data_IF_119476620889
#
_entry.id   IF_119476620889
#
_cell.length_a   1.000
_cell.length_b   1.000
_cell.length_c   1.000
_cell.angle_alpha   90.00
_cell.angle_beta   90.00
_cell.angle_gamma   90.00
#
_symmetry.space_group_name_H-M   'P 1'
#
loop_
_entity.id
_entity.type
_entity.pdbx_description
1 polymer ?
#
# COMPACT_ATOMS: atom_id res chain seq x y z
N UNK A 1 4.17 -11.57 10.09
CA UNK A 1 4.01 -13.03 9.50
C UNK A 1 2.85 -13.48 9.22
N UNK A 2 2.27 -14.33 10.44
CA UNK A 2 0.41 -14.73 10.29
C UNK A 2 -0.38 -13.86 9.48
N UNK A 3 -0.72 -12.15 9.80
CA UNK A 3 -1.48 -11.38 9.00
C UNK A 3 -0.90 -11.64 7.23
N UNK A 4 0.25 -11.85 7.01
CA UNK A 4 0.52 -11.74 5.53
C UNK A 4 0.43 -13.39 4.71
N UNK A 5 0.46 -14.56 5.85
CA UNK A 5 -0.21 -15.35 5.27
C UNK A 5 -1.53 -15.63 5.34
N UNK A 6 -2.33 -15.17 6.10
CA UNK A 6 -4.20 -15.21 6.34
C UNK A 6 -4.56 -13.79 4.41
N UNK A 7 -3.58 -12.84 4.71
CA UNK A 7 -3.86 -12.01 3.34
C UNK A 7 -3.37 -12.86 2.26
N UNK A 8 -2.55 -13.98 2.24
CA UNK A 8 -1.79 -14.44 1.08
C UNK A 8 -3.08 -15.73 0.43
N UNK A 9 -3.68 -16.12 1.50
CA UNK A 9 -4.50 -17.28 1.70
C UNK A 9 -3.76 -18.51 1.20
N UNK A 10 -2.39 -18.46 2.26
CA UNK A 10 -1.49 -19.61 2.41
C UNK A 10 -1.14 -19.99 3.97
N UNK A 11 -1.07 -21.35 3.41
CA UNK A 11 -0.63 -21.68 5.08
C UNK A 11 0.84 -22.12 4.93
N UNK A 12 1.67 -22.23 6.13
CA UNK A 12 2.45 -21.86 6.76
C UNK A 12 3.60 -23.73 5.95
N UNK A 13 2.67 -24.24 5.36
CA UNK A 13 3.14 -25.58 4.67
C UNK A 13 3.75 -25.25 3.66
N UNK A 14 2.45 -24.14 2.93
CA UNK A 14 2.85 -24.24 1.29
C UNK A 14 3.60 -22.96 1.21
N UNK A 15 4.95 -22.45 2.19
CA UNK A 15 5.65 -21.55 1.84
C UNK A 15 6.63 -22.47 1.00
N UNK A 16 7.31 -21.92 -0.02
CA UNK A 16 8.49 -22.59 -0.54
C UNK A 16 9.58 -22.53 -0.04
N UNK A 17 10.06 -21.48 0.18
CA UNK A 17 11.58 -20.83 1.19
C UNK A 17 11.14 -19.69 1.87
N UNK A 18 11.81 -19.50 3.14
CA UNK A 18 11.84 -18.06 3.70
C UNK A 18 13.34 -17.58 3.90
N UNK A 19 13.29 -16.48 3.25
CA UNK A 19 14.65 -15.37 3.22
C UNK A 19 14.33 -14.42 4.38
N UNK A 20 15.37 -14.64 4.89
CA UNK A 20 15.28 -13.38 6.21
C UNK A 20 16.67 -12.12 5.94
N UNK A 21 15.91 -11.42 6.02
CA UNK A 21 16.23 -9.78 5.11
C UNK A 21 16.43 -8.84 6.80
N UNK A 22 18.13 -8.32 6.52
CA UNK A 22 18.38 -6.96 7.70
C UNK A 22 18.59 -7.58 9.08
N UNK A 23 20.02 -6.85 9.58
CA UNK A 23 20.66 -7.57 10.61
C UNK A 23 20.14 -7.85 11.91
N UNK A 24 18.45 -7.14 12.16
CA UNK A 24 17.90 -7.93 13.05
C UNK A 24 17.28 -9.43 13.28
N UNK A 25 17.48 -9.99 11.86
CA UNK A 25 17.82 -11.76 11.50
C UNK A 25 18.70 -12.49 12.12
N UNK A 26 19.59 -12.21 12.38
CA UNK A 26 21.02 -12.53 13.15
C UNK A 26 20.61 -12.59 14.53
N UNK A 27 19.66 -12.13 15.14
CA UNK A 27 19.30 -12.72 16.68
C UNK A 27 19.00 -13.83 16.88
N UNK A 28 19.25 -14.77 17.48
CA UNK A 28 18.98 -16.69 17.75
C UNK A 28 17.31 -16.83 17.82
N UNK A 29 16.95 -15.95 18.43
CA UNK A 29 15.39 -15.76 19.11
C UNK A 29 14.65 -15.80 17.83
N UNK A 30 14.89 -14.63 17.12
CA UNK A 30 13.91 -14.38 15.96
C UNK A 30 14.11 -15.66 14.64
N UNK A 31 14.89 -16.24 15.09
CA UNK A 31 15.41 -17.32 13.83
C UNK A 31 14.83 -18.65 14.32
N UNK A 32 14.82 -18.96 15.33
CA UNK A 32 13.89 -20.00 16.28
C UNK A 32 12.80 -19.49 16.43
N UNK A 33 12.04 -18.43 16.60
CA UNK A 33 10.76 -18.09 16.53
C UNK A 33 9.96 -18.34 14.85
N UNK A 34 10.60 -17.90 13.62
CA UNK A 34 10.26 -18.28 12.68
C UNK A 34 10.58 -19.54 11.86
N UNK A 35 11.37 -20.12 12.40
CA UNK A 35 11.15 -21.81 12.64
C UNK A 35 10.33 -22.42 13.10
N UNK A 36 9.78 -21.93 14.60
CA UNK A 36 8.98 -22.93 15.59
C UNK A 36 7.51 -22.34 14.64
N UNK A 37 7.67 -20.74 13.97
CA UNK A 37 5.76 -20.72 13.13
C UNK A 37 5.81 -21.21 12.10
N UNK A 38 7.39 -21.06 11.37
CA UNK A 38 6.64 -22.09 9.98
C UNK A 38 7.09 -23.57 9.67
N UNK A 39 7.61 -24.38 10.73
CA UNK A 39 8.39 -25.48 10.68
C UNK A 39 9.00 -25.76 9.53
N UNK A 40 9.77 -24.18 8.91
CA UNK A 40 11.01 -24.41 8.13
C UNK A 40 12.27 -24.01 8.53
N UNK A 41 13.38 -24.31 8.11
CA UNK A 41 14.59 -23.53 8.47
C UNK A 41 14.62 -22.17 7.48
N UNK A 42 14.92 -21.42 7.91
CA UNK A 42 15.65 -19.77 7.03
C UNK A 42 16.38 -20.26 6.09
N UNK A 43 16.59 -19.53 4.69
CA UNK A 43 17.52 -19.67 4.20
C UNK A 43 18.64 -18.78 4.72
N UNK A 44 19.73 -19.30 4.28
CA UNK A 44 21.18 -18.35 5.03
C UNK A 44 22.46 -18.39 4.37
N UNK A 45 21.64 -18.24 2.82
CA UNK A 45 22.49 -18.34 1.34
C UNK A 45 22.72 -16.87 0.80
N UNK A 46 21.88 -16.02 1.21
CA UNK A 46 22.31 -14.82 1.06
C UNK A 46 22.81 -13.70 2.58
N UNK A 47 23.56 -12.89 1.90
CA UNK A 47 23.55 -12.03 3.37
C UNK A 47 22.46 -10.60 3.63
N UNK A 48 22.05 -10.93 5.15
CA UNK A 48 20.83 -10.19 5.25
C UNK A 48 21.16 -8.67 5.20
N UNK A 49 21.89 -8.34 5.62
CA UNK A 49 22.30 -7.05 5.59
C UNK A 49 22.95 -6.37 4.25
N UNK A 50 23.28 -6.95 3.15
CA UNK A 50 23.42 -6.46 1.50
C UNK A 50 22.42 -7.14 0.43
N UNK A 51 21.46 -7.78 0.64
CA UNK A 51 20.66 -8.15 -0.21
C UNK A 51 19.65 -7.46 -0.39
N UNK A 52 19.15 -6.27 0.37
CA UNK A 52 18.44 -5.26 -0.14
C UNK A 52 19.03 -4.30 -1.26
N UNK A 53 20.14 -3.85 -0.70
CA UNK A 53 20.79 -3.16 -1.71
C UNK A 53 21.07 -3.49 -3.00
N UNK A 54 21.19 -5.60 -3.25
CA UNK A 54 21.46 -6.29 -4.20
C UNK A 54 19.69 -6.11 -5.13
N UNK A 55 19.08 -6.20 -4.38
CA UNK A 55 17.68 -6.12 -4.71
C UNK A 55 17.12 -4.69 -5.76
N UNK A 56 17.77 -4.02 -4.80
CA UNK A 56 17.37 -2.47 -5.36
C UNK A 56 17.70 -2.25 -6.63
N UNK A 57 19.49 -2.61 -6.60
CA UNK A 57 20.03 -2.64 -7.68
C UNK A 57 19.88 -3.10 -9.00
N UNK A 58 18.81 -4.66 -9.05
CA UNK A 58 18.61 -5.53 -9.32
C UNK A 58 17.11 -4.57 -10.20
N UNK A 59 16.70 -4.36 -9.12
CA UNK A 59 15.35 -3.67 -9.42
C UNK A 59 15.57 -2.29 -10.69
N UNK A 60 16.68 -1.53 -10.54
CA UNK A 60 17.11 -0.73 -10.53
C UNK A 60 17.38 -0.69 -12.61
N UNK A 61 18.25 -2.10 -12.70
CA UNK A 61 18.54 -2.47 -14.23
C UNK A 61 16.97 -3.17 -14.60
N UNK A 62 16.21 -3.33 -13.67
CA UNK A 62 14.47 -3.33 -14.68
C UNK A 62 14.22 -2.63 -15.41
N UNK A 63 14.40 -1.39 -14.41
CA UNK A 63 13.27 -0.55 -14.56
C UNK A 63 14.43 0.76 -15.81
N UNK A 64 15.99 0.26 -16.19
CA UNK A 64 16.41 0.77 -16.78
C UNK A 64 16.24 0.33 -18.35
N UNK A 65 15.50 -1.03 -18.31
CA UNK A 65 15.38 -2.04 -19.61
C UNK A 65 16.14 -3.26 -19.94
N UNK A 66 17.63 -2.86 -18.86
CA UNK A 66 18.72 -3.54 -18.72
C UNK A 66 18.66 -5.59 -18.69
N UNK A 67 17.43 -5.04 -17.34
CA UNK A 67 17.59 -6.99 -17.26
C UNK A 67 15.73 -7.16 -17.74
N UNK A 68 15.70 -8.33 -18.22
CA UNK A 68 14.30 -8.00 -18.94
C UNK A 68 13.93 -9.92 -18.35
N UNK A 69 14.23 -10.48 -17.47
CA UNK A 69 14.16 -11.91 -17.27
C UNK A 69 13.27 -11.64 -15.97
N UNK A 70 13.10 -10.53 -15.03
CA UNK A 70 12.38 -11.05 -13.69
C UNK A 70 11.69 -9.67 -14.10
N UNK A 71 10.23 -10.20 -13.27
CA UNK A 71 8.79 -9.23 -13.03
C UNK A 71 8.76 -9.17 -11.52
N UNK A 72 8.94 -7.79 -11.04
CA UNK A 72 8.54 -7.47 -10.05
C UNK A 72 7.35 -6.63 -10.27
N UNK A 73 6.31 -7.24 -9.44
CA UNK A 73 5.07 -6.28 -9.08
C UNK A 73 5.09 -6.23 -7.73
N UNK A 74 4.82 -4.86 -7.51
CA UNK A 74 4.78 -4.19 -5.88
C UNK A 74 2.92 -3.94 -5.44
N UNK A 75 2.97 -4.09 -4.47
CA UNK A 75 1.48 -3.55 -4.14
C UNK A 75 1.01 -2.18 -3.23
N UNK A 76 0.04 -2.02 -2.79
CA UNK A 76 -0.04 -0.50 -1.76
C UNK A 76 0.13 -1.31 -0.59
N UNK A 77 0.57 -1.47 0.27
CA UNK A 77 0.51 -1.66 1.94
C UNK A 77 -0.39 -1.86 2.60
N UNK A 78 -1.37 -0.51 2.02
CA UNK A 78 -1.91 -0.05 2.90
C UNK A 78 -3.46 0.44 1.94
N UNK A 79 -4.45 0.36 2.54
CA UNK A 79 -5.54 1.39 1.65
C UNK A 79 -5.52 2.70 1.56
N UNK A 80 -5.47 2.86 0.27
CA UNK A 80 -5.59 4.71 -0.38
C UNK A 80 -7.26 5.21 0.09
N UNK A 81 -7.34 6.20 0.24
CA UNK A 81 -8.81 6.91 0.46
C UNK A 81 -8.77 8.40 0.26
N UNK A 82 -10.02 8.56 0.69
CA UNK A 82 -10.22 10.24 0.94
C UNK A 82 -11.15 10.29 2.16
N UNK A 83 -11.20 11.60 2.86
CA UNK A 83 -12.33 11.77 3.22
C UNK A 83 -13.80 12.19 3.14
N UNK A 84 -14.77 11.50 3.17
CA UNK A 84 -15.84 12.13 3.03
C UNK A 84 -16.82 12.80 4.04
N UNK A 85 -18.36 12.96 3.45
CA UNK A 85 -19.20 13.69 4.67
C UNK A 85 -19.42 12.62 6.09
N UNK A 86 -19.53 13.18 7.04
CA UNK A 86 -19.15 12.80 8.14
C UNK A 86 -18.19 12.37 8.71
N UNK A 87 -16.39 12.72 8.03
CA UNK A 87 -15.56 12.23 8.69
C UNK A 87 -14.96 10.79 8.46
N UNK A 88 -15.81 10.22 7.31
CA UNK A 88 -15.60 8.48 7.08
C UNK A 88 -14.34 8.72 6.13
N UNK A 89 -13.66 7.80 6.37
CA UNK A 89 -12.69 7.60 5.05
C UNK A 89 -13.24 6.66 3.97
N UNK A 90 -13.54 6.94 2.80
CA UNK A 90 -13.91 6.08 1.61
C UNK A 90 -12.83 5.70 0.66
N UNK A 91 -12.52 4.49 0.93
CA UNK A 91 -11.30 3.57 0.33
C UNK A 91 -11.27 3.16 -1.50
N UNK A 92 -10.58 4.43 -2.07
CA UNK A 92 -10.31 4.14 -3.50
C UNK A 92 -9.77 3.34 -3.78
N UNK A 93 -8.54 3.22 -3.42
CA UNK A 93 -7.22 2.19 -3.94
C UNK A 93 -7.14 1.00 -2.62
N UNK A 94 -7.79 -0.39 -2.76
CA UNK A 94 -7.73 -1.16 -1.37
C UNK A 94 -6.09 -1.34 -1.15
N UNK A 95 -5.38 -1.81 -0.20
CA UNK A 95 -4.43 -2.54 -0.19
C UNK A 95 -4.81 -3.88 -0.62
N UNK A 96 -3.12 -4.04 -0.79
CA UNK A 96 -2.71 -5.23 -2.18
C UNK A 96 -3.10 -5.26 -3.29
N UNK A 97 -3.33 -4.37 -3.88
CA UNK A 97 -3.57 -3.71 -5.21
C UNK A 97 -2.26 -3.48 -6.16
N UNK A 98 -2.08 -3.96 -6.54
CA UNK A 98 -0.68 -4.13 -7.70
C UNK A 98 -0.48 -2.84 -8.13
N UNK A 99 0.53 -1.86 -8.16
CA UNK A 99 1.11 -0.61 -8.68
C UNK A 99 1.74 -1.25 -10.09
N UNK A 100 1.82 -0.12 -11.07
CA UNK A 100 1.32 1.14 -11.02
C UNK A 100 -0.11 0.66 -11.23
N UNK A 101 -1.03 1.64 -10.59
CA UNK A 101 -2.82 1.31 -10.69
C UNK A 101 -3.28 3.22 -10.38
N UNK A 102 -4.60 3.58 -11.38
CA UNK A 102 -5.39 4.51 -11.26
C UNK A 102 -6.64 4.36 -10.65
N UNK A 103 -7.14 5.29 -9.93
CA UNK A 103 -8.64 4.93 -9.70
C UNK A 103 -9.15 6.57 -9.81
N UNK A 104 -9.93 6.63 -10.32
CA UNK A 104 -11.11 7.90 -10.67
C UNK A 104 -12.51 7.89 -9.75
N UNK A 105 -13.03 8.64 -9.40
CA UNK A 105 -14.24 8.58 -8.75
C UNK A 105 -14.97 9.55 -8.83
N UNK A 106 -15.76 9.90 -8.92
CA UNK A 106 -16.81 10.89 -8.74
C UNK A 106 -18.08 11.26 -7.67
N UNK A 107 -17.63 12.51 -7.43
CA UNK A 107 -17.79 13.24 -6.30
C UNK A 107 -19.29 14.40 -6.59
N UNK A 108 -20.13 14.78 -5.57
CA UNK A 108 -21.20 15.77 -5.99
C UNK A 108 -20.62 16.94 -5.13
N UNK A 109 -20.94 18.01 -5.04
CA UNK A 109 -21.11 19.51 -4.34
C UNK A 109 -21.76 18.91 -2.90
N UNK A 110 -21.54 19.69 -1.76
CA UNK A 110 -21.99 19.04 -0.57
C UNK A 110 -22.97 20.09 -0.54
N UNK A 111 -23.02 21.59 -0.63
CA UNK A 111 -23.85 22.49 -0.36
C UNK A 111 -24.29 23.90 -1.73
N UNK A 112 -25.20 24.26 -2.14
CA UNK A 112 -25.62 24.78 -2.88
C UNK A 112 -24.24 26.27 -3.50
N UNK A 113 -23.81 26.28 -4.26
CA UNK A 113 -23.07 27.20 -4.77
C UNK A 113 -21.56 27.27 -4.48
N UNK A 114 -21.40 25.70 -4.69
CA UNK A 114 -20.08 25.52 -3.51
C UNK A 114 -18.78 25.59 -5.17
N UNK A 115 -18.01 26.31 -4.57
CA UNK A 115 -17.19 27.18 -6.00
C UNK A 115 -15.48 26.11 -5.42
N UNK A 116 -15.51 25.51 -4.28
CA UNK A 116 -14.15 24.99 -4.03
C UNK A 116 -14.53 23.71 -3.62
N UNK A 117 -13.51 22.47 -3.60
CA UNK A 117 -13.61 20.98 -3.24
C UNK A 117 -12.13 21.04 -1.73
N UNK A 118 -11.91 20.52 -0.96
CA UNK A 118 -11.31 20.23 -0.10
C UNK A 118 -10.78 18.32 0.08
N UNK A 119 -9.63 18.07 -1.31
CA UNK A 119 -9.56 16.67 -1.13
C UNK A 119 -9.01 16.15 0.06
N UNK A 120 -9.12 16.09 1.24
CA UNK A 120 -8.18 15.23 2.39
C UNK A 120 -7.46 13.60 2.07
N UNK A 121 -6.48 13.32 1.56
CA UNK A 121 -5.88 12.27 1.16
C UNK A 121 -5.64 11.29 2.36
N UNK A 122 -5.92 10.08 2.87
CA UNK A 122 -6.01 9.37 3.74
C UNK A 122 -5.23 7.86 3.15
N UNK A 123 -4.33 7.13 4.19
CA UNK A 123 -3.17 5.83 3.72
C UNK A 123 -4.24 5.21 5.20
N UNK A 124 -4.44 4.20 4.91
CA UNK A 124 -5.03 3.12 6.27
C UNK A 124 -6.18 2.15 6.29
N UNK A 125 -6.68 2.00 7.30
CA UNK A 125 -7.62 0.58 7.66
C UNK A 125 -8.79 1.27 8.68
N UNK A 126 -8.84 2.05 8.87
CA UNK A 126 -9.59 2.60 9.96
C UNK A 126 -10.74 3.39 9.09
N UNK A 127 -12.20 3.11 9.55
CA UNK A 127 -13.49 3.84 8.84
C UNK A 127 -13.07 5.22 9.71
N UNK A 128 -12.57 5.56 10.37
CA UNK A 128 -12.81 7.48 10.52
C UNK A 128 -11.92 7.83 9.95
N UNK A 129 -11.88 9.10 9.23
CA UNK A 129 -10.71 9.61 8.71
C UNK A 129 -9.80 10.20 9.59
N UNK A 130 -10.11 10.65 10.67
CA UNK A 130 -9.06 10.76 12.06
C UNK A 130 -7.94 9.79 12.59
N UNK A 131 -8.45 8.70 12.47
CA UNK A 131 -8.05 7.01 13.05
C UNK A 131 -6.84 6.64 11.52
N UNK A 132 -6.80 7.22 10.40
CA UNK A 132 -5.82 6.88 9.40
C UNK A 132 -5.21 8.05 9.29
N UNK A 133 -3.49 7.60 8.24
CA UNK A 133 -2.61 8.46 8.27
C UNK A 133 -2.88 9.67 7.05
N UNK A 134 -2.63 10.92 7.54
CA UNK A 134 -3.20 12.14 6.13
C UNK A 134 -2.01 12.12 5.68
N UNK A 135 -2.16 12.09 4.19
CA UNK A 135 -1.12 12.05 3.02
C UNK A 135 -1.00 13.76 2.59
N UNK A 136 -1.55 14.17 3.02
CA UNK A 136 -2.18 16.11 2.06
C UNK A 136 -3.32 16.07 2.03
N UNK A 137 -3.58 17.18 1.93
CA UNK A 137 -4.77 18.14 1.48
C UNK A 137 -4.57 18.45 0.27
N UNK A 138 -5.62 18.44 -0.85
CA UNK A 138 -5.45 18.94 -2.09
C UNK A 138 -6.74 20.13 -1.89
N UNK A 139 -6.63 21.13 -2.65
CA UNK A 139 -8.06 22.12 -2.97
C UNK A 139 -8.20 22.81 -4.59
N UNK A 140 -9.09 21.99 -4.50
CA UNK A 140 -9.79 22.33 -5.94
C UNK A 140 -10.49 23.21 -6.30
N UNK A 141 -10.26 24.34 -7.14
CA UNK A 141 -11.15 26.25 -7.10
C UNK A 141 -11.63 26.29 -8.38
N UNK A 142 -12.34 26.84 -8.68
CA UNK A 142 -12.65 27.38 -9.99
C UNK A 142 -13.87 26.63 -9.88
N UNK A 143 -14.47 25.68 -9.58
CA UNK A 143 -15.96 24.83 -9.53
C UNK A 143 -16.68 26.09 -9.66
N UNK A 144 -17.33 25.86 -10.85
CA UNK A 144 -19.01 27.16 -11.35
C UNK A 144 -19.93 26.68 -10.47
N UNK A 145 -20.41 27.60 -10.10
CA UNK A 145 -21.43 27.58 -8.56
C UNK A 145 -22.98 26.79 -9.42
N UNK A 146 -22.81 26.10 -8.14
CA UNK A 146 -24.40 25.06 -8.92
C UNK A 146 -25.54 24.59 -7.62
N UNK A 147 -26.53 24.07 -7.70
CA UNK A 147 -27.10 23.83 -6.85
C UNK A 147 -26.14 22.64 -6.32
N UNK A 148 -26.20 21.93 -5.16
CA UNK A 148 -25.81 20.98 -4.68
C UNK A 148 -26.18 19.30 -5.35
N UNK A 149 -25.15 18.84 -4.94
CA UNK A 149 -25.62 17.80 -6.09
C UNK A 149 -24.51 17.43 -7.26
N UNK A 150 -24.53 18.57 -8.05
CA UNK A 150 -23.68 18.59 -9.83
C UNK A 150 -22.58 17.67 -9.36
N UNK A 151 -22.01 16.97 -10.18
CA UNK A 151 -20.63 16.12 -10.15
C UNK A 151 -19.65 16.80 -10.51
N UNK A 152 -18.83 16.10 -9.62
CA UNK A 152 -17.38 16.61 -10.15
C UNK A 152 -16.93 15.52 -9.98
N UNK A 153 -15.85 15.73 -10.65
CA UNK A 153 -14.73 14.51 -11.71
C UNK A 153 -13.51 15.12 -11.21
N UNK A 154 -12.82 13.92 -10.40
CA UNK A 154 -11.38 14.02 -10.06
C UNK A 154 -10.55 12.71 -10.47
N UNK A 155 -9.63 13.33 -11.19
CA UNK A 155 -8.74 11.95 -11.64
C UNK A 155 -7.11 11.90 -10.75
#
# INVERSE_FOLDING_TARGET
>A
MEQALKDAKLSSSELDEIVMVGGSTRIPAVLELVKRTTSKDPNQTVNPDEVVAVGAAIQGGVLAGEVKDILLLDVTPLSLGVETLGGVMTKMITRNTTVPTKKTETYSTAVDGQTNVEIHVLQGEREMASDNKSLGTFRLDGIPPAPRGCLLYTS
#
